data_IF_385888737321
#
_entry.id   IF_385888737321
#
_cell.length_a   1.000
_cell.length_b   1.000
_cell.length_c   1.000
_cell.angle_alpha   90.00
_cell.angle_beta   90.00
_cell.angle_gamma   90.00
#
_symmetry.space_group_name_H-M   'P 1'
#
loop_
_entity.id
_entity.type
_entity.pdbx_description
1 polymer ?
#
# COMPACT_ATOMS: atom_id res chain seq x y z
N UNK A 1 -1.74 2.30 10.26
CA UNK A 1 -3.15 2.67 10.31
C UNK A 1 -4.37 1.25 11.27
N UNK A 2 -5.36 2.37 11.91
CA UNK A 2 -6.13 0.76 12.02
C UNK A 2 -7.33 0.97 11.26
N UNK A 3 -8.08 0.00 11.65
CA UNK A 3 -9.20 -0.18 10.40
C UNK A 3 -9.99 -1.54 11.02
N UNK A 4 -11.42 -1.78 11.28
CA UNK A 4 -12.15 -2.11 11.35
C UNK A 4 -13.02 -3.58 10.22
N UNK A 5 -12.53 -5.07 10.42
CA UNK A 5 -13.22 -5.67 9.32
C UNK A 5 -14.37 -4.91 8.44
N UNK A 6 -14.47 -5.09 7.37
CA UNK A 6 -15.26 -4.29 6.49
C UNK A 6 -14.87 -2.81 6.05
N UNK A 7 -13.96 -2.17 6.62
CA UNK A 7 -13.50 -0.78 6.29
C UNK A 7 -12.59 -1.02 4.55
N UNK A 8 -13.31 -0.12 3.94
CA UNK A 8 -12.56 0.71 2.64
C UNK A 8 -11.56 1.45 2.93
N UNK A 9 -10.33 1.48 3.07
CA UNK A 9 -9.27 2.21 2.96
C UNK A 9 -9.17 2.76 1.54
N UNK A 10 -9.29 4.13 1.06
CA UNK A 10 -8.69 4.45 0.64
C UNK A 10 -7.39 5.18 0.22
N UNK A 11 -6.08 4.62 -0.34
CA UNK A 11 -4.68 5.17 0.35
C UNK A 11 -4.24 5.29 -1.33
N UNK A 12 -3.39 6.66 -0.73
CA UNK A 12 -2.87 7.59 -2.20
C UNK A 12 -1.23 7.22 -2.14
N UNK A 13 -0.55 6.48 -3.12
CA UNK A 13 1.06 6.31 -3.27
C UNK A 13 0.87 7.49 -3.88
N UNK A 14 2.08 8.27 -3.62
CA UNK A 14 2.39 9.41 -4.52
C UNK A 14 4.20 9.64 -4.26
N UNK A 15 4.75 8.96 -5.57
CA UNK A 15 6.15 8.91 -5.35
C UNK A 15 6.96 10.47 -5.55
N UNK A 16 7.24 10.94 -4.47
CA UNK A 16 7.48 12.58 -3.86
C UNK A 16 8.91 12.73 -4.19
N UNK A 17 9.80 11.02 -4.72
CA UNK A 17 11.28 11.36 -4.72
C UNK A 17 11.29 11.84 -6.15
N UNK A 18 12.80 11.84 -6.43
CA UNK A 18 12.98 12.35 -7.69
C UNK A 18 13.84 11.29 -8.45
N UNK A 19 14.05 9.57 -7.88
CA UNK A 19 15.19 9.47 -8.40
C UNK A 19 14.82 7.62 -8.66
N UNK A 20 13.68 6.75 -7.67
CA UNK A 20 14.04 5.70 -7.48
C UNK A 20 12.20 5.50 -8.32
N UNK A 21 11.96 4.23 -8.55
CA UNK A 21 10.79 3.61 -8.20
C UNK A 21 10.36 2.77 -7.09
N UNK A 22 9.30 3.09 -6.55
CA UNK A 22 8.86 2.14 -5.37
C UNK A 22 7.85 1.17 -5.73
N UNK A 23 7.98 -0.28 -5.76
CA UNK A 23 6.45 -1.18 -6.04
C UNK A 23 5.93 -1.36 -4.25
N UNK A 24 4.93 -0.62 -4.42
CA UNK A 24 3.78 -0.41 -3.25
C UNK A 24 3.06 -2.00 -2.92
N UNK A 25 3.66 -2.72 -2.11
CA UNK A 25 3.07 -3.91 -1.63
C UNK A 25 1.48 -3.80 -0.50
N UNK A 26 0.96 -4.31 -0.51
CA UNK A 26 0.11 -4.85 0.67
C UNK A 26 -0.33 -5.88 0.87
N UNK A 27 0.03 -6.58 2.02
CA UNK A 27 -0.57 -7.70 2.53
C UNK A 27 -2.02 -8.05 2.31
N UNK A 28 -2.69 -9.12 2.30
CA UNK A 28 -3.86 -9.49 2.88
C UNK A 28 -4.69 -8.84 1.61
N UNK A 29 -4.82 -8.93 0.56
CA UNK A 29 -4.46 -8.25 -1.17
C UNK A 29 -5.86 -8.83 -1.62
N UNK A 30 -6.03 -8.53 -2.62
CA UNK A 30 -5.85 -7.60 -3.58
C UNK A 30 -6.17 -5.88 -3.40
N UNK A 31 -5.98 -5.46 -3.77
CA UNK A 31 -6.17 -3.96 -3.68
C UNK A 31 -6.96 -3.35 -5.03
N UNK A 32 -7.78 -2.60 -5.70
CA UNK A 32 -8.51 -1.89 -6.49
C UNK A 32 -7.98 -0.69 -6.58
N UNK A 33 -7.04 -0.60 -8.09
CA UNK A 33 -6.92 0.88 -8.45
C UNK A 33 -8.04 1.31 -9.16
N UNK A 34 -8.31 2.62 -8.53
CA UNK A 34 -9.12 3.66 -9.03
C UNK A 34 -8.88 4.78 -9.34
N UNK A 35 -7.69 5.61 -9.22
CA UNK A 35 -7.24 6.80 -9.96
C UNK A 35 -5.73 6.06 -10.26
N UNK A 36 -5.60 6.90 -11.51
CA UNK A 36 -4.17 7.01 -11.83
C UNK A 36 -3.51 8.69 -12.04
N UNK A 37 -2.82 9.06 -11.63
CA UNK A 37 -1.87 10.50 -11.60
C UNK A 37 -3.47 11.76 -11.12
N UNK A 38 -4.17 11.40 -10.26
CA UNK A 38 -5.43 11.96 -10.05
C UNK A 38 -6.50 11.91 -11.34
N UNK A 39 -6.34 11.20 -12.40
CA UNK A 39 -7.64 10.91 -12.91
C UNK A 39 -8.00 9.11 -12.79
N UNK A 40 -9.55 9.12 -12.16
CA UNK A 40 -10.23 8.03 -12.27
C UNK A 40 -10.05 7.48 -12.97
N UNK A 41 -10.00 6.23 -12.91
CA UNK A 41 -9.89 4.85 -13.48
C UNK A 41 -11.65 4.72 -13.85
N UNK A 42 -11.98 4.81 -14.86
CA UNK A 42 -13.56 4.36 -14.92
C UNK A 42 -13.79 2.81 -14.72
N UNK A 43 -14.63 2.67 -13.95
CA UNK A 43 -15.57 1.48 -13.00
C UNK A 43 -15.28 0.02 -13.63
N UNK A 44 -15.84 0.06 -15.01
CA UNK A 44 -15.29 -1.36 -15.78
C UNK A 44 -13.75 -1.90 -16.20
N UNK A 45 -13.47 -0.63 -15.89
CA UNK A 45 -11.95 -0.62 -16.77
C UNK A 45 -10.73 -0.52 -15.14
N UNK A 46 -11.23 -0.73 -13.88
CA UNK A 46 -10.54 -0.94 -12.43
C UNK A 46 -9.61 -1.93 -12.76
N UNK A 47 -8.95 -2.46 -11.97
CA UNK A 47 -7.88 -3.72 -11.94
C UNK A 47 -7.72 -3.75 -10.79
N UNK A 48 -7.48 -5.32 -10.66
CA UNK A 48 -6.90 -5.30 -8.34
C UNK A 48 -5.02 -5.78 -8.82
N UNK A 49 -4.55 -5.22 -8.30
CA UNK A 49 -2.93 -5.56 -7.65
C UNK A 49 -3.03 -5.66 -6.26
N UNK A 50 -1.84 -6.64 -5.87
CA UNK A 50 -0.98 -6.39 -4.61
C UNK A 50 0.15 -5.71 -4.52
N UNK A 51 0.68 -5.41 -5.31
CA UNK A 51 1.85 -4.49 -5.55
C UNK A 51 1.65 -2.90 -7.10
N UNK A 52 1.86 -2.02 -6.75
CA UNK A 52 2.11 -0.88 -8.09
C UNK A 52 3.33 -0.28 -7.86
N UNK A 53 3.89 0.02 -9.49
CA UNK A 53 5.18 0.58 -9.27
C UNK A 53 5.15 2.15 -9.25
N UNK A 54 5.56 2.58 -7.97
CA UNK A 54 5.15 4.19 -7.98
C UNK A 54 6.60 4.88 -8.62
N UNK A 55 6.86 5.37 -9.63
CA UNK A 55 7.52 6.27 -10.18
C UNK A 55 7.56 7.56 -9.39
N UNK A 56 8.83 8.45 -9.64
CA UNK A 56 8.82 9.71 -9.79
C UNK A 56 7.46 10.56 -10.01
N UNK A 57 7.20 11.22 -9.14
CA UNK A 57 6.03 12.54 -9.83
C UNK A 57 4.85 11.39 -10.28
N UNK A 58 4.55 10.00 -9.66
CA UNK A 58 3.52 9.16 -10.45
C UNK A 58 2.47 9.55 -8.84
N UNK A 59 1.24 9.28 -9.01
CA UNK A 59 0.25 9.07 -8.00
C UNK A 59 -0.62 7.58 -8.48
N UNK A 60 -0.79 6.80 -7.25
CA UNK A 60 -1.76 6.06 -7.75
C UNK A 60 -3.11 5.87 -6.10
N UNK A 61 -3.95 5.87 -6.66
CA UNK A 61 -5.36 5.86 -5.32
C UNK A 61 -5.74 4.20 -6.00
N UNK A 62 -5.63 3.90 -4.71
CA UNK A 62 -5.82 2.11 -4.36
C UNK A 62 -7.28 2.10 -2.98
N UNK A 63 -7.99 1.41 -3.56
CA UNK A 63 -9.08 0.69 -2.32
C UNK A 63 -8.53 -0.65 -1.82
N UNK A 64 -7.95 -0.73 -0.67
CA UNK A 64 -8.12 -1.83 0.08
C UNK A 64 -9.28 -2.06 0.81
N UNK A 65 -9.81 -3.41 1.22
CA UNK A 65 -10.84 -3.51 2.06
C UNK A 65 -10.55 -4.73 2.81
N UNK A 66 -10.73 -4.11 4.42
CA UNK A 66 -9.90 -4.99 5.51
C UNK A 66 -11.46 -6.08 5.60
N UNK A 67 -10.11 -7.45 5.26
CA UNK A 67 -11.45 -8.34 4.74
C UNK A 67 -10.88 -9.23 6.35
N UNK A 68 -10.10 -9.37 7.17
CA UNK A 68 -9.90 -10.45 8.25
C UNK A 68 -9.47 -9.40 9.05
N UNK A 69 -9.55 -9.72 10.55
CA UNK A 69 -8.56 -8.80 11.84
C UNK A 69 -7.16 -9.81 11.51
N UNK A 70 -6.08 -8.95 11.67
CA UNK A 70 -5.26 -9.21 11.66
C UNK A 70 -4.23 -7.73 11.62
N UNK A 71 -2.50 -8.17 11.15
CA UNK A 71 -1.84 -6.90 10.91
C UNK A 71 -1.35 -7.16 9.17
N UNK A 72 -2.14 -5.86 8.75
CA UNK A 72 -1.19 -6.30 7.12
C UNK A 72 0.26 -5.15 7.29
N UNK A 73 1.09 -5.79 6.46
CA UNK A 73 1.96 -5.23 6.07
C UNK A 73 2.12 -4.37 4.81
N UNK A 74 2.42 -3.43 4.74
CA UNK A 74 2.28 -2.01 3.83
C UNK A 74 3.76 -1.72 3.45
N UNK A 75 4.47 -1.91 2.54
CA UNK A 75 5.70 -2.48 2.21
C UNK A 75 6.16 -2.07 0.75
N UNK A 76 7.73 -1.30 0.73
CA UNK A 76 8.31 -1.29 -0.43
C UNK A 76 8.79 -2.07 -0.56
N UNK A 77 8.46 -3.23 -2.35
CA UNK A 77 8.92 -4.83 -2.75
C UNK A 77 10.65 -4.86 -3.13
N UNK A 78 11.31 -3.63 -3.17
CA UNK A 78 12.48 -3.77 -2.72
C UNK A 78 13.42 -3.57 -1.54
N UNK A 79 14.22 -4.83 -1.28
CA UNK A 79 15.00 -4.85 -0.08
C UNK A 79 15.17 -4.02 0.79
N UNK A 80 16.12 -2.92 -0.04
CA UNK A 80 17.07 -1.81 0.52
C UNK A 80 16.51 -0.87 0.88
N UNK A 81 15.36 -0.88 0.32
CA UNK A 81 14.04 -0.07 0.54
C UNK A 81 13.53 0.02 1.96
N UNK A 82 13.63 -1.41 2.38
CA UNK A 82 12.49 -1.40 3.93
C UNK A 82 13.86 -1.60 4.84
N UNK A 83 14.97 -0.89 5.02
CA UNK A 83 16.14 -0.71 5.82
C UNK A 83 16.33 0.37 6.21
N UNK A 84 17.06 0.91 7.42
CA UNK A 84 17.18 2.00 7.76
C UNK A 84 18.96 1.57 7.99
N UNK A 85 19.68 2.69 6.58
CA UNK A 85 20.85 2.70 6.42
C UNK A 85 21.41 1.33 5.66
N UNK A 86 20.95 0.21 5.61
CA UNK A 86 21.07 -1.17 4.96
C UNK A 86 21.34 -2.14 6.21
N UNK A 87 20.65 -1.50 7.57
CA UNK A 87 20.90 -2.20 8.49
C UNK A 87 19.27 -3.18 8.32
N UNK A 88 18.83 -4.30 8.74
CA UNK A 88 17.33 -4.98 8.38
C UNK A 88 18.01 -6.28 9.85
N UNK A 89 18.69 -6.07 11.18
CA UNK A 89 18.65 -6.85 12.20
C UNK A 89 17.74 -6.41 13.30
N UNK A 90 17.83 -5.03 13.06
CA UNK A 90 16.92 -5.07 14.15
C UNK A 90 15.19 -4.98 14.02
N UNK A 91 14.82 -5.09 12.72
CA UNK A 91 13.24 -4.93 12.49
C UNK A 91 13.51 -4.55 11.43
N UNK A 92 12.07 -4.19 10.87
CA UNK A 92 11.80 -3.65 9.56
C UNK A 92 12.14 -2.34 9.64
N UNK A 93 13.01 -1.53 8.56
CA UNK A 93 13.35 0.19 8.21
C UNK A 93 12.14 0.85 6.87
N UNK A 94 13.07 2.00 6.99
CA UNK A 94 12.63 2.45 5.44
C UNK A 94 11.11 2.82 5.28
N UNK A 95 10.48 1.87 3.67
CA UNK A 95 9.22 2.31 3.68
C UNK A 95 8.30 1.12 3.79
N UNK A 96 7.60 0.75 5.19
CA UNK A 96 7.23 0.14 5.93
C UNK A 96 6.13 0.71 6.71
N UNK A 97 4.75 -0.03 6.56
CA UNK A 97 3.43 0.35 8.05
C UNK A 97 2.63 -0.81 8.05
N UNK A 98 2.21 -0.70 8.98
CA UNK A 98 1.13 -2.07 9.44
C UNK A 98 -0.13 -1.34 9.62
N UNK A 99 -1.36 -2.17 8.89
CA UNK A 99 -2.62 -1.47 9.04
C UNK A 99 -2.91 -2.95 9.97
N UNK A 100 -3.20 -2.41 11.21
CA UNK A 100 -3.98 -2.45 12.34
C UNK A 100 -5.67 -3.39 11.86
N UNK A 101 -5.79 -4.28 11.72
CA UNK A 101 -7.39 -4.83 11.66
C UNK A 101 -7.79 -5.02 12.62
N UNK A 102 -8.96 -4.72 13.10
CA UNK A 102 -9.80 -5.73 14.70
C UNK A 102 -10.96 -6.03 13.99
N UNK A 103 -11.75 -6.87 14.66
CA UNK A 103 -13.27 -7.57 14.24
C UNK A 103 -13.74 -6.57 14.19
N UNK A 104 -15.60 -7.02 13.54
CA UNK A 104 -16.33 -5.93 13.65
C UNK A 104 -16.96 -5.60 15.11
N UNK A 105 -17.16 -4.59 15.53
CA UNK A 105 -17.32 -4.19 16.43
C UNK A 105 -16.84 -4.16 17.76
N UNK A 106 -15.62 -4.62 17.62
CA UNK A 106 -14.30 -4.60 19.14
C UNK A 106 -14.04 -3.20 19.11
#
# INVERSE_FOLDING_TARGET
IRAEVGDRLLIRFIGSNSAFIHPMHIHGGPFTVVATDGVPVREGARFEKDTVNVGPGERYDVVWTAREPGKWLLHCHINHHTTNDNVDEEGAGGLTMIIEVSGEGS
#
